data_IF_940429814852
#
_entry.id   IF_940429814852
#
_cell.length_a   1.000
_cell.length_b   1.000
_cell.length_c   1.000
_cell.angle_alpha   90.00
_cell.angle_beta   90.00
_cell.angle_gamma   90.00
#
_symmetry.space_group_name_H-M   'P 1'
#
loop_
_entity.id
_entity.type
_entity.pdbx_description
1 polymer ?
#
# COMPACT_ATOMS: atom_id res chain seq x y z
N UNK A 1 -15.40 -23.70 28.42
CA UNK A 1 -15.85 -24.03 27.16
C UNK A 1 -15.09 -23.73 25.59
N UNK A 2 -14.27 -24.83 25.25
CA UNK A 2 -12.84 -24.20 24.08
C UNK A 2 -13.67 -24.13 23.10
N UNK A 3 -13.26 -23.13 22.35
CA UNK A 3 -13.65 -23.18 20.98
C UNK A 3 -13.27 -24.43 20.19
N UNK A 4 -14.18 -25.51 19.11
CA UNK A 4 -13.50 -26.45 18.68
C UNK A 4 -12.84 -26.08 17.32
N UNK A 5 -11.45 -26.79 17.58
CA UNK A 5 -10.85 -26.94 16.41
C UNK A 5 -10.94 -26.37 15.02
N UNK A 6 -9.91 -25.33 14.97
CA UNK A 6 -9.72 -24.83 13.70
C UNK A 6 -8.23 -25.61 13.03
N UNK A 7 -8.48 -26.74 12.05
CA UNK A 7 -7.72 -27.22 11.52
C UNK A 7 -6.62 -26.91 10.36
N UNK A 8 -6.86 -25.43 10.09
CA UNK A 8 -5.85 -25.31 9.37
C UNK A 8 -4.46 -24.64 9.86
N UNK A 9 -3.42 -24.89 10.04
CA UNK A 9 -1.95 -23.97 10.30
C UNK A 9 -1.87 -23.07 10.01
N UNK A 10 -2.42 -21.55 10.16
CA UNK A 10 -1.67 -20.09 9.84
C UNK A 10 -1.30 -20.58 9.19
N UNK A 11 -1.08 -20.16 7.17
CA UNK A 11 0.12 -19.44 6.68
C UNK A 11 0.06 -18.37 7.21
N UNK A 12 1.34 -18.05 8.03
CA UNK A 12 2.14 -16.61 8.68
C UNK A 12 2.50 -16.36 7.30
N UNK A 13 1.65 -15.41 6.59
CA UNK A 13 2.65 -14.71 5.11
C UNK A 13 3.41 -13.69 6.12
N UNK A 14 4.66 -14.19 5.70
CA UNK A 14 5.56 -13.35 6.04
C UNK A 14 6.31 -12.52 4.93
N UNK A 15 5.31 -10.97 4.93
CA UNK A 15 5.77 -10.18 3.93
C UNK A 15 7.80 -9.72 4.26
N UNK A 16 8.01 -10.03 2.95
CA UNK A 16 9.31 -9.85 2.36
C UNK A 16 10.06 -8.47 2.31
N UNK A 17 8.87 -7.57 2.41
CA UNK A 17 9.20 -6.29 2.19
C UNK A 17 8.43 -5.28 1.24
N UNK A 18 8.43 -4.03 0.89
CA UNK A 18 7.58 -3.24 -0.36
C UNK A 18 8.56 -3.38 -1.56
N UNK A 19 7.84 -3.05 -2.55
CA UNK A 19 7.98 -2.51 -4.11
C UNK A 19 7.34 -1.55 -4.34
N UNK A 20 7.50 -1.00 -5.14
CA UNK A 20 6.37 0.51 -5.74
C UNK A 20 7.42 1.25 -7.14
N UNK A 21 6.73 2.02 -7.38
CA UNK A 21 7.17 3.15 -8.21
C UNK A 21 7.14 4.57 -8.08
N UNK A 22 8.40 5.10 -7.91
CA UNK A 22 8.88 6.32 -7.86
C UNK A 22 8.31 7.51 -8.89
N UNK A 23 7.04 8.14 -8.53
CA UNK A 23 6.51 9.35 -9.61
C UNK A 23 7.83 10.29 -9.77
N UNK A 24 7.71 11.21 -11.32
CA UNK A 24 8.15 12.08 -11.55
C UNK A 24 7.72 13.23 -10.53
N UNK A 25 9.16 14.39 -9.99
CA UNK A 25 8.61 15.17 -9.06
C UNK A 25 7.46 16.19 -9.79
N UNK A 26 6.94 17.24 -9.23
CA UNK A 26 6.17 17.59 -9.51
C UNK A 26 6.21 19.01 -8.60
N UNK A 27 5.85 20.47 -9.40
CA UNK A 27 5.97 21.47 -8.53
C UNK A 27 4.60 21.92 -8.32
N UNK A 28 3.35 21.01 -8.80
CA UNK A 28 1.87 22.37 -8.66
C UNK A 28 1.51 22.29 -7.25
N UNK A 29 0.80 23.45 -7.43
CA UNK A 29 0.50 23.66 -6.18
C UNK A 29 -0.50 22.64 -5.62
N UNK A 30 -1.36 22.66 -4.38
CA UNK A 30 -1.86 22.02 -3.64
C UNK A 30 -3.75 21.82 -4.09
N UNK A 31 -4.12 20.73 -4.63
CA UNK A 31 -5.22 20.95 -4.96
C UNK A 31 -4.82 20.81 -7.02
N UNK A 32 -3.92 20.93 -7.11
CA UNK A 32 -3.57 20.74 -8.26
C UNK A 32 -3.67 19.61 -8.55
N UNK A 33 -3.53 18.92 -10.11
CA UNK A 33 -3.73 17.50 -10.27
C UNK A 33 -2.36 17.52 -10.65
N UNK A 34 -1.18 16.61 -10.05
CA UNK A 34 0.31 16.31 -10.59
C UNK A 34 0.23 15.34 -11.60
N UNK A 35 1.07 14.94 -12.23
CA UNK A 35 1.37 13.44 -13.09
C UNK A 35 1.77 12.74 -12.25
N UNK A 36 1.46 11.82 -13.03
CA UNK A 36 1.39 10.21 -12.33
C UNK A 36 2.68 9.51 -13.29
N UNK A 37 3.43 10.29 -13.92
CA UNK A 37 4.48 9.46 -14.67
C UNK A 37 5.23 8.68 -13.83
N UNK A 38 6.13 7.45 -14.07
CA UNK A 38 7.00 6.82 -13.25
C UNK A 38 8.41 6.98 -13.78
N UNK A 39 9.45 7.87 -12.83
CA UNK A 39 10.38 7.92 -12.80
C UNK A 39 11.45 6.83 -12.74
N UNK A 40 11.02 6.28 -12.37
CA UNK A 40 11.76 4.29 -11.57
C UNK A 40 11.11 4.24 -10.92
N UNK A 41 11.54 2.51 -10.13
CA UNK A 41 10.89 1.53 -8.98
C UNK A 41 12.19 1.81 -7.74
N UNK A 42 11.29 1.17 -7.15
CA UNK A 42 12.29 1.05 -5.47
C UNK A 42 11.71 0.03 -5.13
N UNK A 43 12.59 -1.04 -4.23
CA UNK A 43 12.45 -2.20 -3.49
C UNK A 43 13.32 -2.06 -2.29
N UNK A 44 12.25 -2.35 -1.10
CA UNK A 44 13.00 -2.28 0.26
C UNK A 44 12.79 -3.84 1.11
N UNK A 45 13.63 -4.58 1.70
CA UNK A 45 13.12 -5.48 2.58
C UNK A 45 13.14 -5.23 3.75
N UNK A 46 11.98 -5.90 4.77
CA UNK A 46 11.76 -6.03 5.66
C UNK A 46 11.42 -6.88 6.64
N UNK A 47 10.90 -6.58 8.04
CA UNK A 47 10.47 -8.11 8.67
C UNK A 47 9.45 -7.96 9.02
N UNK A 48 8.96 -6.36 9.19
CA UNK A 48 7.34 -5.85 9.36
C UNK A 48 6.91 -4.48 8.16
N UNK A 49 5.98 -4.50 7.89
CA UNK A 49 5.37 -2.97 7.24
C UNK A 49 4.29 -2.89 7.72
N UNK A 50 4.14 -1.51 7.58
CA UNK A 50 3.43 -0.29 8.25
C UNK A 50 2.41 0.48 6.75
N UNK A 51 1.44 -0.39 6.97
CA UNK A 51 0.51 0.58 5.71
C UNK A 51 0.17 2.07 6.38
N UNK A 52 0.36 3.10 6.23
CA UNK A 52 -0.36 4.57 6.59
C UNK A 52 -0.47 4.99 5.61
N UNK A 53 -1.32 4.63 4.17
CA UNK A 53 -1.61 5.20 3.15
C UNK A 53 -2.73 6.72 2.87
N UNK A 54 -3.36 6.88 4.46
CA UNK A 54 -4.46 7.55 3.91
C UNK A 54 -5.88 6.87 3.45
N UNK A 55 -6.80 7.47 3.37
CA UNK A 55 -8.33 7.22 2.80
C UNK A 55 -8.46 7.41 1.15
N UNK A 56 -9.44 6.65 0.86
CA UNK A 56 -9.38 6.96 -1.08
C UNK A 56 -11.00 8.14 -1.55
N UNK A 57 -11.34 8.72 0.21
CA UNK A 57 -12.19 9.76 -0.06
C UNK A 57 -12.31 10.59 -1.53
N UNK A 58 -11.04 10.89 -1.73
CA UNK A 58 -11.29 11.69 -2.78
C UNK A 58 -11.11 10.85 -4.49
N UNK A 59 -11.39 9.72 -4.39
CA UNK A 59 -11.62 9.20 -5.37
C UNK A 59 -12.92 8.28 -5.62
N UNK A 60 -13.44 9.27 -6.46
CA UNK A 60 -15.35 9.41 -6.71
C UNK A 60 -15.95 7.66 -7.20
N UNK A 61 -14.58 7.45 -8.07
CA UNK A 61 -15.12 6.07 -8.93
C UNK A 61 -15.26 4.85 -7.71
N UNK A 62 -14.41 4.94 -6.92
CA UNK A 62 -14.14 3.99 -5.76
C UNK A 62 -14.98 3.82 -4.96
N UNK A 63 -15.36 4.97 -4.19
CA UNK A 63 -16.76 5.69 -3.03
C UNK A 63 -17.77 5.65 -3.66
N UNK A 64 -18.44 4.79 -4.08
CA UNK A 64 -19.62 4.04 -4.26
C UNK A 64 -20.36 3.33 -3.58
#
# INVERSE_FOLDING_TARGET
>A
MRPSTWSGTPEIIRLGGVRGDMLAPSDVERGQKSSRDIAGDFELKAQAVIVASGGIGANPELVR
#
